data_IF_227518378168
#
_entry.id   IF_227518378168
#
_cell.length_a   1.000
_cell.length_b   1.000
_cell.length_c   1.000
_cell.angle_alpha   90.00
_cell.angle_beta   90.00
_cell.angle_gamma   90.00
#
_symmetry.space_group_name_H-M   'P 1'
#
loop_
_entity.id
_entity.type
_entity.pdbx_description
1 polymer ?
#
# COMPACT_ATOMS: atom_id res chain seq x y z
N UNK A 1 -7.98 -4.73 6.36
CA UNK A 1 -6.77 -6.23 6.83
C UNK A 1 -5.24 -6.13 6.17
N UNK A 2 -4.65 -5.89 6.90
CA UNK A 2 -3.14 -6.05 6.67
C UNK A 2 -2.97 -7.89 6.16
N UNK A 3 -2.66 -8.17 5.08
CA UNK A 3 -2.37 -9.51 4.22
C UNK A 3 -0.62 -9.73 4.25
N UNK A 4 -0.30 -8.61 3.89
CA UNK A 4 1.81 -8.95 3.87
C UNK A 4 2.03 -8.49 4.26
N UNK A 5 3.43 -8.31 4.87
CA UNK A 5 4.32 -6.83 5.29
C UNK A 5 5.77 -7.71 5.61
N UNK A 6 6.34 -6.46 4.31
CA UNK A 6 7.74 -6.75 4.41
C UNK A 6 8.44 -5.81 5.27
N UNK A 7 9.98 -5.90 5.71
CA UNK A 7 10.57 -5.33 7.04
C UNK A 7 11.76 -5.42 6.63
N UNK A 8 12.79 -3.93 5.96
CA UNK A 8 13.92 -3.46 5.99
C UNK A 8 14.67 -2.87 7.64
N UNK A 9 15.68 -3.42 7.58
CA UNK A 9 16.26 -2.97 9.43
C UNK A 9 17.74 -1.88 8.56
N UNK A 10 17.46 -0.78 8.88
CA UNK A 10 19.09 -0.42 9.05
C UNK A 10 19.79 0.17 10.68
N UNK A 11 21.16 0.21 10.55
CA UNK A 11 21.47 0.11 11.97
C UNK A 11 23.05 1.21 11.28
N UNK A 12 22.89 2.34 11.66
CA UNK A 12 24.25 3.45 11.49
C UNK A 12 24.23 4.04 13.06
N UNK A 13 25.59 4.48 12.96
CA UNK A 13 25.99 4.98 14.27
C UNK A 13 25.53 4.95 15.58
N UNK A 14 24.71 4.17 15.82
CA UNK A 14 24.08 3.08 17.52
C UNK A 14 22.13 3.74 17.05
N UNK A 15 22.23 4.41 15.82
CA UNK A 15 20.45 4.60 15.37
C UNK A 15 20.01 3.44 14.90
N UNK A 16 19.19 2.75 14.92
CA UNK A 16 18.62 1.85 14.42
C UNK A 16 16.58 2.46 13.64
N UNK A 17 16.88 2.15 12.33
CA UNK A 17 15.68 2.67 11.96
C UNK A 17 14.76 1.25 10.88
N UNK A 18 14.12 1.31 10.81
CA UNK A 18 13.38 -0.37 10.70
C UNK A 18 11.94 0.39 9.42
N UNK A 19 12.38 0.00 8.48
CA UNK A 19 11.13 0.41 7.38
C UNK A 19 10.05 -0.79 7.18
N UNK A 20 8.95 -0.53 6.75
CA UNK A 20 7.85 -1.93 7.09
C UNK A 20 6.74 -1.24 5.78
N UNK A 21 6.64 -2.26 5.34
CA UNK A 21 5.37 -2.13 4.31
C UNK A 21 4.66 -3.12 4.30
N UNK A 22 3.36 -2.46 4.09
CA UNK A 22 2.58 -3.34 4.44
C UNK A 22 1.27 -3.61 3.20
N UNK A 23 1.03 -4.79 2.30
CA UNK A 23 -0.26 -4.64 1.79
C UNK A 23 -1.41 -4.57 2.56
N UNK A 24 -2.13 -4.41 2.36
CA UNK A 24 -3.70 -3.78 2.57
C UNK A 24 -4.57 -4.21 1.84
N UNK A 25 -5.62 -5.32 2.37
CA UNK A 25 -6.73 -5.85 1.49
C UNK A 25 -8.18 -4.83 2.35
N UNK A 26 -8.95 -4.47 1.32
CA UNK A 26 -9.84 -3.47 2.04
C UNK A 26 -11.10 -4.08 0.96
N UNK A 27 -12.01 -3.35 1.16
CA UNK A 27 -13.63 -3.48 0.83
C UNK A 27 -13.59 -1.84 0.49
N UNK A 28 -14.22 -1.43 -0.98
CA UNK A 28 -14.64 -0.29 -1.18
C UNK A 28 -16.28 -0.84 -2.10
N UNK A 29 -17.05 0.42 -1.51
CA UNK A 29 -18.36 0.06 -1.55
C UNK A 29 -18.48 1.27 -2.86
N UNK A 30 -19.46 0.35 -3.74
CA UNK A 30 -19.51 1.33 -5.29
C UNK A 30 -20.87 0.62 -5.65
N UNK A 31 -21.44 2.32 -5.69
CA UNK A 31 -22.76 1.95 -6.51
C UNK A 31 -22.58 1.59 -8.12
N UNK A 32 -23.71 1.08 -8.89
CA UNK A 32 -23.65 0.18 -9.96
C UNK A 32 -25.43 0.04 -10.15
N UNK A 33 -25.52 0.87 -11.10
CA UNK A 33 -27.42 0.36 -11.42
C UNK A 33 -27.96 0.28 -10.22
N UNK A 34 -27.82 1.36 -9.62
CA UNK A 34 -28.82 1.81 -7.98
C UNK A 34 -28.83 1.00 -7.01
N UNK A 35 -27.45 -0.37 -7.20
CA UNK A 35 -27.16 -1.34 -6.10
C UNK A 35 -26.17 -1.07 -5.63
N UNK A 36 -26.03 -1.00 -4.31
CA UNK A 36 -23.88 -1.00 -3.60
C UNK A 36 -24.18 -2.25 -3.98
N UNK A 37 -22.45 -2.50 -4.18
CA UNK A 37 -21.75 -3.92 -4.60
C UNK A 37 -20.61 -3.41 -3.79
N UNK A 38 -19.88 -4.58 -2.78
CA UNK A 38 -18.69 -4.32 -2.50
C UNK A 38 -17.72 -5.12 -3.14
N UNK A 39 -16.18 -4.61 -3.90
CA UNK A 39 -15.86 -4.36 -4.68
C UNK A 39 -14.09 -4.83 -3.67
N UNK A 40 -13.31 -5.63 -3.62
CA UNK A 40 -11.90 -6.17 -3.42
C UNK A 40 -11.02 -4.92 -3.85
N UNK A 41 -10.42 -3.84 -2.80
CA UNK A 41 -9.14 -3.37 -3.15
C UNK A 41 -8.24 -4.06 -2.54
N UNK A 42 -7.10 -3.71 -3.03
CA UNK A 42 -6.02 -3.68 -2.19
C UNK A 42 -5.06 -1.99 -2.20
N UNK A 43 -4.42 -2.04 -1.51
CA UNK A 43 -3.13 -0.60 -0.84
C UNK A 43 -2.35 -1.20 -0.45
N UNK A 44 -1.23 -0.28 0.29
CA UNK A 44 0.17 -0.13 0.85
C UNK A 44 0.19 0.96 2.02
N UNK A 45 0.59 0.27 2.82
CA UNK A 45 1.21 1.43 3.96
C UNK A 45 2.60 1.25 4.09
N UNK A 46 3.50 2.36 4.38
CA UNK A 46 4.52 2.47 4.60
C UNK A 46 4.91 3.24 5.78
N UNK A 47 5.40 2.75 6.86
CA UNK A 47 6.27 2.98 7.97
C UNK A 47 7.41 2.85 8.11
N UNK A 48 8.37 4.21 8.44
CA UNK A 48 9.49 4.27 9.09
C UNK A 48 9.54 4.88 10.70
N UNK A 49 10.09 3.45 11.25
CA UNK A 49 10.02 4.01 12.92
C UNK A 49 11.60 3.73 13.16
N UNK A 50 12.05 4.78 13.94
CA UNK A 50 13.42 5.24 14.24
C UNK A 50 13.24 4.55 15.92
N UNK A 51 14.40 3.90 16.27
CA UNK A 51 14.98 3.50 17.99
C UNK A 51 16.00 3.94 18.11
N UNK A 52 16.64 4.76 19.23
CA UNK A 52 17.55 5.38 19.86
C UNK A 52 17.81 4.68 21.20
N UNK A 53 18.51 3.48 21.42
CA UNK A 53 19.07 3.66 22.74
C UNK A 53 17.75 1.99 22.84
N UNK A 54 17.50 1.73 21.97
CA UNK A 54 16.45 0.38 22.52
C UNK A 54 14.95 1.63 22.79
N UNK A 55 14.85 2.41 22.76
CA UNK A 55 13.51 2.99 22.82
C UNK A 55 13.38 3.83 21.59
N UNK A 56 11.91 3.38 21.15
CA UNK A 56 10.98 3.60 20.01
C UNK A 56 10.82 5.00 20.14
N UNK A 57 11.16 6.44 19.09
CA UNK A 57 11.47 7.67 19.05
C UNK A 57 10.40 8.33 18.25
N UNK A 58 10.22 7.73 17.56
CA UNK A 58 9.06 8.42 16.00
C UNK A 58 8.79 7.34 15.00
N UNK A 59 7.60 7.41 14.91
CA UNK A 59 6.67 6.30 13.61
C UNK A 59 6.18 7.51 12.67
N UNK A 60 6.99 7.24 11.50
CA UNK A 60 6.01 8.14 10.29
C UNK A 60 5.63 7.19 9.50
N UNK A 61 4.06 7.70 8.58
CA UNK A 61 3.29 6.45 7.86
C UNK A 61 3.01 7.43 7.22
N UNK A 62 2.69 6.64 5.74
CA UNK A 62 1.42 6.99 4.79
C UNK A 62 1.20 6.15 4.02
N UNK A 63 -0.07 6.14 3.64
CA UNK A 63 -0.69 4.73 2.97
C UNK A 63 -1.59 5.07 1.82
N UNK A 64 -2.25 4.60 1.03
CA UNK A 64 -2.82 4.57 -0.18
C UNK A 64 -3.76 3.07 0.02
N UNK A 65 -5.08 3.29 0.32
CA UNK A 65 -5.96 1.99 1.33
C UNK A 65 -6.74 1.73 -0.74
N UNK A 66 -6.52 1.94 -1.94
CA UNK A 66 -7.27 1.89 -2.58
C UNK A 66 -6.29 2.02 -4.36
N UNK A 67 -5.84 1.39 -4.13
CA UNK A 67 -4.68 1.29 -5.48
C UNK A 67 -5.38 0.68 -6.61
N UNK A 68 -5.70 -0.65 -5.92
CA UNK A 68 -6.08 -1.64 -7.47
C UNK A 68 -7.04 -3.19 -7.04
N UNK A 69 -7.84 -3.48 -7.51
CA UNK A 69 -8.28 -4.75 -7.04
C UNK A 69 -7.30 -5.74 -7.22
N UNK A 70 -6.63 -5.62 -7.87
CA UNK A 70 -5.38 -6.57 -8.61
C UNK A 70 -4.21 -6.99 -7.94
N UNK A 71 -4.70 -7.91 -6.79
CA UNK A 71 -3.48 -8.28 -5.60
C UNK A 71 -2.10 -8.20 -6.51
N UNK A 72 -1.55 -9.11 -7.62
CA UNK A 72 -0.25 -8.79 -7.72
C UNK A 72 0.15 -8.02 -8.60
N UNK A 73 -0.54 -6.77 -8.74
CA UNK A 73 -0.02 -5.72 -9.14
C UNK A 73 0.11 -4.94 -8.32
N UNK A 74 -0.48 -4.62 -7.12
CA UNK A 74 0.01 -4.06 -5.82
C UNK A 74 1.12 -4.63 -5.22
N UNK A 75 1.42 -5.94 -5.24
CA UNK A 75 2.32 -6.82 -4.16
C UNK A 75 3.60 -6.40 -4.96
N UNK A 76 3.71 -6.48 -6.47
CA UNK A 76 4.86 -6.21 -7.49
C UNK A 76 5.21 -4.65 -6.71
N UNK A 77 4.17 -3.60 -6.94
CA UNK A 77 4.28 -2.24 -6.12
C UNK A 77 5.14 -2.03 -5.13
N UNK A 78 4.26 -3.04 -3.76
CA UNK A 78 4.90 -3.29 -2.58
C UNK A 78 6.66 -3.97 -2.52
N UNK A 79 6.55 -4.68 -3.54
CA UNK A 79 8.33 -4.76 -3.43
C UNK A 79 9.12 -4.19 -4.27
N UNK A 80 8.77 -3.43 -4.89
CA UNK A 80 9.43 -1.82 -5.64
C UNK A 80 9.76 -1.34 -4.40
N UNK A 81 8.65 -0.56 -3.94
CA UNK A 81 8.98 0.08 -2.24
C UNK A 81 10.03 -0.48 -1.37
N UNK A 82 9.85 -1.56 -1.47
CA UNK A 82 10.83 -2.26 -0.26
C UNK A 82 11.99 -2.20 -1.00
N UNK A 83 12.42 -2.59 -1.76
CA UNK A 83 14.07 -3.14 -2.32
C UNK A 83 14.60 -1.70 -2.68
N UNK A 84 13.77 -0.67 -2.87
CA UNK A 84 14.20 0.74 -3.01
C UNK A 84 14.38 1.57 -1.08
N UNK A 85 13.81 1.13 -0.61
CA UNK A 85 13.49 1.49 0.81
C UNK A 85 12.72 2.75 0.89
N UNK A 86 11.74 3.02 0.05
CA UNK A 86 11.50 4.37 -0.11
C UNK A 86 10.48 4.45 1.40
N UNK A 87 10.84 5.53 1.75
CA UNK A 87 10.41 6.22 2.79
C UNK A 87 8.47 7.04 2.28
N UNK A 88 7.75 6.44 3.60
CA UNK A 88 6.17 7.28 3.80
C UNK A 88 6.35 8.25 3.16
N UNK A 89 7.44 9.49 3.50
CA UNK A 89 6.79 10.40 2.52
C UNK A 89 7.20 10.89 1.21
N UNK A 90 7.75 10.03 1.10
CA UNK A 90 8.40 10.00 -0.76
C UNK A 90 7.29 8.59 -1.25
N UNK A 91 6.77 8.51 -0.66
CA UNK A 91 5.69 7.19 -1.32
C UNK A 91 4.40 7.66 -2.27
N UNK A 92 4.04 8.48 -1.97
CA UNK A 92 3.51 8.84 -3.41
C UNK A 92 4.10 9.59 -4.43
N UNK A 93 5.34 9.91 -4.40
CA UNK A 93 6.04 10.44 -5.28
C UNK A 93 6.29 9.55 -6.44
N UNK A 94 6.81 8.04 -5.75
CA UNK A 94 6.85 7.19 -6.33
C UNK A 94 5.67 6.24 -7.26
N UNK A 95 5.11 6.17 -5.68
CA UNK A 95 3.63 5.34 -6.44
C UNK A 95 2.13 5.95 -6.94
N UNK A 96 2.31 6.74 -6.98
CA UNK A 96 1.29 7.61 -7.55
C UNK A 96 1.18 7.51 -8.84
N UNK A 97 2.60 7.64 -9.78
CA UNK A 97 2.64 6.83 -11.08
C UNK A 97 2.17 6.08 -11.64
N UNK A 98 1.77 4.70 -10.42
CA UNK A 98 1.55 3.55 -10.70
C UNK A 98 -0.37 3.44 -10.13
N UNK A 99 -0.35 4.03 -8.93
CA UNK A 99 -1.59 4.06 -8.74
C UNK A 99 -2.21 5.04 -9.80
N UNK A 100 -1.76 5.78 -10.87
CA UNK A 100 -2.67 6.54 -12.17
C UNK A 100 -3.27 5.59 -12.47
N UNK A 101 -1.82 4.70 -13.12
CA UNK A 101 -2.02 3.91 -14.37
C UNK A 101 -2.68 2.28 -13.72
N UNK A 102 -2.90 2.34 -12.56
CA UNK A 102 -4.07 1.46 -12.12
C UNK A 102 -5.58 1.32 -11.69
N UNK A 103 -5.99 2.87 -11.69
CA UNK A 103 -7.25 3.29 -11.77
C UNK A 103 -8.29 2.49 -13.00
N UNK A 104 -7.74 2.11 -13.69
CA UNK A 104 -8.62 1.64 -14.73
C UNK A 104 -8.51 -0.44 -14.71
N UNK A 105 -8.33 -0.82 -13.53
CA UNK A 105 -7.94 -1.73 -13.05
C UNK A 105 -9.63 -1.85 -12.34
N UNK A 106 -10.52 -1.06 -12.05
CA UNK A 106 -11.43 -0.81 -11.06
C UNK A 106 -12.43 -0.87 -12.03
N UNK A 107 -12.23 -0.01 -13.07
CA UNK A 107 -13.45 -0.12 -14.68
C UNK A 107 -13.54 -1.73 -14.96
N UNK A 108 -12.64 -1.93 -14.95
CA UNK A 108 -12.53 -3.82 -15.40
C UNK A 108 -13.34 -4.70 -14.76
N UNK A 109 -13.22 -4.30 -13.42
CA UNK A 109 -13.79 -4.83 -12.25
C UNK A 109 -15.00 -4.89 -12.35
N UNK A 110 -15.71 -3.28 -12.46
CA UNK A 110 -16.76 -3.06 -12.30
C UNK A 110 -17.66 -3.17 -13.80
N UNK A 111 -17.13 -3.68 -15.15
CA UNK A 111 -17.64 -4.26 -16.04
C UNK A 111 -17.88 -5.67 -15.77
N UNK A 112 -16.75 -6.56 -15.35
CA UNK A 112 -17.12 -7.76 -14.98
C UNK A 112 -18.70 -7.97 -13.78
N UNK A 113 -18.26 -7.03 -12.93
CA UNK A 113 -19.91 -7.22 -12.29
C UNK A 113 -20.89 -6.90 -12.36
N UNK A 114 -20.96 -5.59 -13.70
CA UNK A 114 -22.33 -5.27 -14.24
C UNK A 114 -22.44 -6.54 -15.36
N UNK A 115 -21.66 -7.23 -15.73
CA UNK A 115 -21.91 -8.28 -17.01
C UNK A 115 -22.72 -9.53 -16.52
N UNK A 116 -22.45 -10.02 -15.14
CA UNK A 116 -23.08 -10.50 -14.61
C UNK A 116 -24.20 -10.73 -13.97
#
# INVERSE_FOLDING_TARGET
MVVETLMNKVVEEGREFTYVYKLLKNDFLIEVDGNQRNVQAYGIEVETQGMVNGEATTIHSDHEKYISPQRHKVKALLKLLNDNMVSPIHFIDIAGEYIDEYISDFDEELKVIANC
#
